data_IF_589302852824
#
_entry.id   IF_589302852824
#
_cell.length_a   1.000
_cell.length_b   1.000
_cell.length_c   1.000
_cell.angle_alpha   90.00
_cell.angle_beta   90.00
_cell.angle_gamma   90.00
#
_symmetry.space_group_name_H-M   'P 1'
#
loop_
_entity.id
_entity.type
_entity.pdbx_description
1 polymer ?
#
# COMPACT_ATOMS: atom_id res chain seq x y z
N UNK A 1 3.56 0.40 -9.78
CA UNK A 1 3.54 -0.79 -9.33
C UNK A 1 4.82 -1.62 -8.57
N UNK A 2 5.81 -1.23 -9.56
CA UNK A 2 7.32 -1.66 -8.48
C UNK A 2 7.13 -1.34 -6.82
N UNK A 3 6.73 0.08 -6.88
CA UNK A 3 7.23 0.44 -4.99
C UNK A 3 6.22 -0.37 -4.37
N UNK A 4 5.19 -0.99 -4.86
CA UNK A 4 4.22 -1.63 -3.92
C UNK A 4 4.28 -3.28 -4.14
N UNK A 5 4.83 -3.72 -5.17
CA UNK A 5 4.97 -5.43 -5.73
C UNK A 5 6.31 -5.92 -5.30
N UNK A 6 7.59 -5.03 -5.11
CA UNK A 6 8.60 -5.07 -5.09
C UNK A 6 9.37 -4.73 -3.56
N UNK A 7 8.77 -4.12 -2.77
CA UNK A 7 9.17 -3.64 -1.44
C UNK A 7 8.58 -5.26 -0.79
N UNK A 8 9.83 -4.50 0.68
CA UNK A 8 9.94 -6.00 1.59
C UNK A 8 8.68 -6.08 2.40
N UNK A 9 7.31 -5.58 1.66
CA UNK A 9 6.04 -5.98 2.66
C UNK A 9 5.16 -5.98 1.17
N UNK A 10 5.51 -6.79 0.33
CA UNK A 10 4.86 -7.29 -1.25
C UNK A 10 4.18 -8.17 -0.51
N UNK A 11 5.07 -9.21 0.10
CA UNK A 11 4.64 -10.60 0.41
C UNK A 11 3.21 -10.74 1.31
N UNK A 12 3.17 -9.31 2.78
CA UNK A 12 2.53 -9.35 3.12
C UNK A 12 0.93 -8.59 3.26
N UNK A 13 -0.07 -9.71 3.22
CA UNK A 13 -1.23 -9.05 3.05
C UNK A 13 -1.77 -8.26 3.83
N UNK A 14 -3.06 -7.61 2.86
CA UNK A 14 -3.99 -6.97 3.38
C UNK A 14 -4.64 -7.61 4.99
N UNK A 15 -6.42 -7.21 5.14
CA UNK A 15 -7.46 -7.57 5.40
C UNK A 15 -8.07 -8.18 4.40
N UNK A 16 -7.84 -8.80 3.56
CA UNK A 16 -8.29 -8.72 2.25
C UNK A 16 -7.69 -10.38 2.49
N UNK A 17 -6.52 -11.36 2.67
CA UNK A 17 -5.66 -11.80 2.20
C UNK A 17 -4.69 -12.16 0.89
N UNK A 18 -4.84 -10.83 0.12
CA UNK A 18 -4.78 -11.19 -1.29
C UNK A 18 -3.21 -10.34 -1.88
N UNK A 19 -1.94 -10.93 -1.85
CA UNK A 19 -1.15 -10.42 -2.36
C UNK A 19 -1.12 -10.79 -4.47
N UNK A 20 -0.12 -9.83 -4.49
CA UNK A 20 0.29 -9.71 -6.60
C UNK A 20 1.10 -10.39 -6.76
N UNK A 21 1.86 -11.42 -6.28
CA UNK A 21 2.71 -12.04 -6.96
C UNK A 21 3.28 -12.93 -8.58
N UNK A 22 2.59 -12.72 -8.76
CA UNK A 22 2.77 -13.06 -10.30
C UNK A 22 2.21 -11.68 -11.33
N UNK A 23 3.11 -11.55 -12.33
CA UNK A 23 2.90 -10.71 -13.32
C UNK A 23 1.34 -10.51 -13.67
N UNK A 24 0.51 -11.53 -13.81
CA UNK A 24 -0.88 -11.49 -14.46
C UNK A 24 -1.67 -11.37 -13.41
N UNK A 25 -1.17 -11.28 -12.22
CA UNK A 25 -1.97 -10.77 -10.65
C UNK A 25 -1.83 -9.48 -10.47
N UNK A 26 -0.55 -8.75 -11.33
CA UNK A 26 -0.05 -7.27 -10.65
C UNK A 26 -0.50 -7.03 -12.00
N UNK A 27 -0.50 -7.31 -13.41
CA UNK A 27 -1.58 -6.54 -14.52
C UNK A 27 -2.92 -6.46 -14.09
N UNK A 28 -3.63 -8.04 -13.77
CA UNK A 28 -4.90 -7.77 -13.35
C UNK A 28 -5.43 -6.69 -12.38
N UNK A 29 -4.46 -6.90 -11.19
CA UNK A 29 -4.74 -5.74 -10.34
C UNK A 29 -4.64 -4.25 -10.85
N UNK A 30 -4.30 -3.79 -11.31
CA UNK A 30 -3.81 -2.84 -12.22
C UNK A 30 -4.45 -2.19 -12.46
N UNK A 31 -5.61 -2.95 -13.10
CA UNK A 31 -6.92 -2.74 -13.62
C UNK A 31 -8.00 -2.51 -13.23
N UNK A 32 -7.72 -2.57 -11.84
CA UNK A 32 -8.78 -2.51 -10.71
C UNK A 32 -8.50 -1.20 -10.14
N UNK A 33 -7.21 0.01 -10.76
CA UNK A 33 -6.47 1.11 -9.87
C UNK A 33 -7.84 2.26 -10.75
N UNK A 34 -9.06 2.20 -10.12
CA UNK A 34 -9.91 3.33 -10.75
C UNK A 34 -10.20 4.52 -9.56
N UNK A 35 -10.35 5.46 -9.74
CA UNK A 35 -10.86 6.55 -8.89
C UNK A 35 -11.93 6.63 -8.46
N UNK A 36 -12.99 6.40 -9.27
CA UNK A 36 -14.25 6.09 -9.36
C UNK A 36 -14.86 4.99 -8.54
N UNK A 37 -15.68 5.03 -7.54
CA UNK A 37 -15.97 3.87 -6.44
C UNK A 37 -15.06 3.61 -6.35
N UNK A 38 -13.56 3.87 -5.39
CA UNK A 38 -12.84 3.30 -4.84
C UNK A 38 -13.54 3.66 -3.37
N UNK A 39 -13.38 2.13 -2.80
CA UNK A 39 -13.26 2.44 -1.01
C UNK A 39 -12.24 1.64 -0.46
N UNK A 40 -11.29 2.36 0.10
CA UNK A 40 -10.45 1.92 1.13
C UNK A 40 -10.82 0.83 2.31
N UNK A 41 -10.19 -0.42 2.48
CA UNK A 41 -10.52 -1.48 3.24
C UNK A 41 -9.98 -0.81 4.70
N UNK A 42 -10.60 -1.68 5.65
CA UNK A 42 -9.90 -1.54 6.91
C UNK A 42 -8.71 -2.28 6.90
N UNK A 43 -7.76 -1.22 8.00
CA UNK A 43 -6.31 -1.76 8.25
C UNK A 43 -6.02 -2.96 9.02
N UNK A 44 -5.29 -3.77 8.90
CA UNK A 44 -4.91 -5.23 9.71
C UNK A 44 -3.83 -4.61 10.22
N UNK A 45 -4.44 -4.91 11.66
CA UNK A 45 -3.71 -4.55 12.74
C UNK A 45 -2.37 -5.64 13.47
N UNK A 46 -0.92 -5.53 13.39
CA UNK A 46 0.15 -6.56 13.52
C UNK A 46 0.90 -5.79 14.86
N UNK A 47 1.16 -5.92 15.52
CA UNK A 47 2.07 -5.53 17.14
C UNK A 47 3.84 -5.68 16.44
N UNK A 48 4.41 -4.85 16.95
CA UNK A 48 6.26 -5.12 15.96
C UNK A 48 6.81 -4.56 17.48
N UNK A 49 7.82 -5.17 17.41
CA UNK A 49 8.80 -4.70 19.27
C UNK A 49 9.22 -3.57 18.70
N UNK A 50 9.40 -2.89 19.73
CA UNK A 50 10.28 -1.81 19.65
C UNK A 50 11.72 -1.75 20.22
N UNK A 51 12.89 -1.24 20.40
CA UNK A 51 14.04 -1.41 20.77
C UNK A 51 13.95 -1.53 22.31
N UNK A 52 13.10 -0.77 23.15
CA UNK A 52 12.59 -0.67 24.50
C UNK A 52 11.83 -1.82 24.94
N UNK A 53 11.57 -2.63 24.55
CA UNK A 53 10.84 -3.80 24.70
C UNK A 53 9.28 -4.08 24.95
N UNK A 54 8.71 -2.41 24.53
CA UNK A 54 7.24 -2.07 24.13
C UNK A 54 6.98 -2.70 22.99
N UNK A 55 5.50 -2.90 22.88
CA UNK A 55 5.10 -2.58 21.30
C UNK A 55 4.79 -1.56 20.63
N UNK A 56 4.86 -1.48 19.35
CA UNK A 56 4.14 -0.55 18.63
C UNK A 56 2.99 -1.03 17.07
N UNK A 57 1.66 -0.46 16.99
CA UNK A 57 0.79 -1.30 16.88
C UNK A 57 1.24 -0.95 15.11
N UNK A 58 1.21 -1.46 14.32
CA UNK A 58 1.36 -1.20 12.75
C UNK A 58 0.20 -1.24 12.16
N UNK A 59 -0.26 -0.73 10.84
CA UNK A 59 -1.75 -0.46 9.84
C UNK A 59 -1.13 -1.27 8.82
N UNK A 60 -2.03 -2.88 7.85
CA UNK A 60 -0.69 -3.24 6.90
C UNK A 60 -2.17 -2.88 6.21
N UNK A 61 -2.22 -1.94 5.18
CA UNK A 61 -3.12 -1.96 3.82
C UNK A 61 -3.43 -2.93 3.27
N UNK A 62 -4.49 -3.40 2.59
CA UNK A 62 -4.88 -4.33 1.42
C UNK A 62 -3.59 -3.56 0.21
N UNK A 63 -3.43 -5.07 -0.64
CA UNK A 63 -2.03 -4.26 -2.04
C UNK A 63 -2.94 -3.48 -3.04
N UNK A 64 -4.03 -3.07 -3.09
CA UNK A 64 -4.92 -2.62 -3.62
C UNK A 64 -5.15 -1.24 -3.25
N UNK A 65 -5.12 -1.17 -2.17
CA UNK A 65 -4.68 0.39 -1.26
C UNK A 65 -3.68 0.90 -1.47
N UNK A 66 -2.78 0.00 -0.86
CA UNK A 66 -0.90 0.64 -1.66
C UNK A 66 -0.91 0.97 -2.60
N UNK A 67 -1.15 0.45 -3.46
CA UNK A 67 -1.12 0.65 -4.93
C UNK A 67 -1.85 2.37 -5.31
N UNK A 68 -2.87 2.77 -4.60
CA UNK A 68 -3.97 3.12 -4.92
C UNK A 68 -2.81 4.77 -4.63
N UNK A 69 -2.59 4.38 -2.65
CA UNK A 69 -1.92 5.42 -2.01
C UNK A 69 -0.15 5.45 -3.49
N UNK A 70 0.40 4.66 -3.59
CA UNK A 70 1.19 4.78 -4.50
C UNK A 70 1.00 5.77 -5.91
N UNK A 71 -0.19 5.38 -6.37
CA UNK A 71 -0.44 6.64 -7.45
C UNK A 71 -0.52 7.89 -7.44
N UNK A 72 -1.51 8.50 -6.13
CA UNK A 72 -1.55 9.47 -5.53
C UNK A 72 -0.25 10.17 -5.20
N UNK A 73 0.63 9.21 -4.46
CA UNK A 73 1.64 10.03 -4.07
C UNK A 73 2.54 10.40 -5.40
N UNK A 74 2.95 9.69 -6.68
CA UNK A 74 3.60 10.16 -7.55
C UNK A 74 3.23 11.55 -8.28
N UNK A 75 1.25 11.45 -7.98
CA UNK A 75 1.43 12.88 -8.61
C UNK A 75 1.35 13.89 -7.47
N UNK A 76 1.69 13.59 -6.43
CA UNK A 76 1.23 14.93 -5.05
C UNK A 76 2.82 14.91 -4.89
N UNK A 77 4.06 14.06 -5.06
CA UNK A 77 5.24 14.44 -4.86
C UNK A 77 5.87 16.01 -5.22
N UNK A 78 5.60 16.33 -6.85
CA UNK A 78 6.34 17.31 -7.60
C UNK A 78 5.53 18.77 -7.23
N UNK A 79 4.06 18.54 -6.71
CA UNK A 79 3.45 19.64 -6.06
C UNK A 79 3.95 19.72 -4.69
N UNK A 80 3.70 19.14 -3.61
CA UNK A 80 4.43 19.16 -2.64
C UNK A 80 5.93 19.68 -2.17
N UNK A 81 6.99 19.56 -2.85
CA UNK A 81 8.16 20.15 -3.37
C UNK A 81 8.59 21.11 -3.64
N UNK A 82 7.87 21.97 -4.75
CA UNK A 82 7.05 22.97 -5.22
C UNK A 82 6.82 24.20 -4.45
N UNK A 83 5.66 23.77 -3.77
CA UNK A 83 4.64 24.60 -2.65
C UNK A 83 5.38 24.08 -1.59
N UNK A 84 5.53 23.62 -0.57
CA UNK A 84 6.27 23.34 0.60
C UNK A 84 7.56 24.01 0.76
N UNK A 85 7.58 25.81 0.13
CA UNK A 85 8.50 26.89 0.32
C UNK A 85 7.87 28.01 1.30
#
# INVERSE_FOLDING_TARGET
>A
MRRVTENKGAKTPGVDGKIWNTPAQKMKGALTLIRKGYKALPLRRVLIPKKNGKKRPLGIPTIKDRAMQALYLLTLEPIAETTAI
#
